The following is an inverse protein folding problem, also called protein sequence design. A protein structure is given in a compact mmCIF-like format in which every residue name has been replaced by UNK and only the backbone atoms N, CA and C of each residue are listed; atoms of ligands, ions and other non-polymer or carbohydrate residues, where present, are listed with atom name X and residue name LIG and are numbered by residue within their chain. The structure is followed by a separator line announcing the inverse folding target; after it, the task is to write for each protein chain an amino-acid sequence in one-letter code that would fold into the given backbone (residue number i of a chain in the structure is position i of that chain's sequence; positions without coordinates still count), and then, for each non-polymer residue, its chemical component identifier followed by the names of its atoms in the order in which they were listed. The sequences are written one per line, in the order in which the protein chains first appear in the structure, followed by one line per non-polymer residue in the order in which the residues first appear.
data_IF_063422132737
#
_entry.id   IF_063422132737
#
_cell.length_a   1.000
_cell.length_b   1.000
_cell.length_c   1.000
_cell.angle_alpha   90.00
_cell.angle_beta   90.00
_cell.angle_gamma   90.00
#
_symmetry.space_group_name_H-M   'P 1'
#
loop_
_entity.id
_entity.type
_entity.pdbx_description
1 polymer ?
#
# COMPACT_ATOMS: atom_id res chain seq x y z
N UNK A 1 0.94 17.99 -7.60
CA UNK A 1 1.39 18.37 -6.38
C UNK A 1 0.26 19.73 -5.91
N UNK A 2 -0.50 18.55 -4.63
CA UNK A 2 -1.72 19.17 -4.18
C UNK A 2 -1.14 20.79 -3.60
N UNK A 3 -1.82 21.38 -4.02
CA UNK A 3 -1.52 23.19 -3.09
C UNK A 3 -2.66 24.16 -2.65
N UNK A 4 -2.42 24.82 -1.98
CA UNK A 4 -3.64 25.61 -1.27
C UNK A 4 -4.63 26.24 -2.53
N UNK A 5 -5.75 26.35 -2.73
CA UNK A 5 -6.41 27.18 -3.22
C UNK A 5 -7.56 27.84 -2.74
N UNK A 6 -7.65 28.98 -3.00
CA UNK A 6 -8.36 30.22 -2.67
C UNK A 6 -9.31 30.18 -3.68
N UNK A 7 -11.01 29.89 -3.39
CA UNK A 7 -11.90 29.77 -4.42
C UNK A 7 -12.58 31.08 -4.54
N UNK A 8 -13.14 31.59 -5.61
CA UNK A 8 -13.53 32.64 -5.87
C UNK A 8 -14.99 33.00 -4.96
N UNK A 9 -14.99 33.90 -4.32
CA UNK A 9 -16.53 34.28 -3.92
C UNK A 9 -17.51 34.10 -4.98
N UNK A 10 -17.41 34.60 -5.96
CA UNK A 10 -18.47 34.77 -6.68
C UNK A 10 -18.71 33.45 -7.64
N UNK A 11 -17.65 32.08 -7.57
CA UNK A 11 -18.23 31.00 -8.07
C UNK A 11 -18.84 30.51 -6.92
N UNK A 12 -18.53 30.77 -5.47
CA UNK A 12 -19.42 29.89 -4.33
C UNK A 12 -20.87 30.39 -4.46
N UNK A 13 -21.14 31.80 -4.97
CA UNK A 13 -22.52 32.79 -4.88
C UNK A 13 -23.27 31.68 -6.04
N UNK A 14 -22.82 31.28 -7.25
CA UNK A 14 -22.96 30.74 -8.00
C UNK A 14 -24.09 29.58 -7.95
N UNK A 15 -23.09 28.80 -6.60
CA UNK A 15 -23.87 27.49 -6.38
C UNK A 15 -25.25 27.15 -5.98
N UNK A 16 -25.65 26.17 -6.38
CA UNK A 16 -27.55 26.08 -5.68
C UNK A 16 -27.05 25.40 -4.20
N UNK A 17 -28.15 26.00 -3.48
CA UNK A 17 -28.32 25.61 -2.13
C UNK A 17 -27.52 24.27 -1.47
N UNK A 18 -27.40 23.37 -2.13
CA UNK A 18 -26.84 22.07 -1.56
C UNK A 18 -25.42 22.04 -1.66
N UNK A 19 -24.57 22.60 -2.60
CA UNK A 19 -23.33 22.98 -2.63
C UNK A 19 -22.56 23.83 -2.26
N UNK A 20 -23.75 25.52 -1.82
CA UNK A 20 -23.30 26.53 -0.87
C UNK A 20 -22.87 26.04 0.63
N UNK A 21 -23.75 25.49 0.75
CA UNK A 21 -23.49 24.94 2.00
C UNK A 21 -22.39 24.37 2.50
N UNK A 22 -22.18 23.54 1.86
CA UNK A 22 -19.91 22.85 2.05
C UNK A 22 -18.98 24.15 2.02
N UNK A 23 -19.65 25.42 1.91
CA UNK A 23 -18.63 25.83 1.88
C UNK A 23 -18.77 27.60 3.40
N UNK A 24 -19.84 27.22 3.75
CA UNK A 24 -20.55 27.45 5.07
C UNK A 24 -19.56 27.43 6.15
N UNK A 25 -18.88 28.32 7.28
CA UNK A 25 -18.21 27.78 8.28
C UNK A 25 -18.75 27.28 9.37
N UNK A 26 -20.03 27.16 9.66
CA UNK A 26 -21.05 26.59 10.37
C UNK A 26 -20.93 25.60 10.09
N UNK A 27 -21.48 24.66 8.75
CA UNK A 27 -21.87 23.55 8.13
C UNK A 27 -20.27 22.75 8.72
N UNK A 28 -19.24 22.97 7.83
CA UNK A 28 -18.18 22.52 8.00
C UNK A 28 -17.87 22.34 9.59
N UNK A 29 -17.57 23.56 10.13
CA UNK A 29 -17.40 22.69 11.54
C UNK A 29 -18.14 21.97 12.31
N UNK A 30 -19.48 22.11 12.02
CA UNK A 30 -20.42 21.00 12.89
C UNK A 30 -20.08 19.25 12.12
N UNK A 31 -19.91 19.35 10.82
CA UNK A 31 -19.63 18.29 9.85
C UNK A 31 -17.95 17.42 10.50
N UNK A 32 -17.37 18.73 10.80
CA UNK A 32 -15.74 18.47 11.35
C UNK A 32 -15.87 17.56 13.18
N UNK A 33 -17.19 18.06 13.82
CA UNK A 33 -17.02 17.95 15.07
C UNK A 33 -17.88 16.92 15.38
N UNK A 34 -19.00 16.35 14.45
CA UNK A 34 -19.81 15.40 14.77
C UNK A 34 -18.95 13.93 14.90
N UNK A 35 -19.45 13.35 16.23
CA UNK A 35 -18.58 12.02 16.06
C UNK A 35 -19.64 10.78 15.11
N UNK A 36 -20.52 10.78 14.76
CA UNK A 36 -20.78 10.02 13.84
C UNK A 36 -20.56 10.43 12.67
N UNK A 37 -20.02 11.48 12.04
CA UNK A 37 -19.42 11.33 10.63
C UNK A 37 -17.78 11.32 10.99
N UNK A 38 -17.27 11.88 11.93
CA UNK A 38 -16.00 11.85 11.72
C UNK A 38 -15.57 10.96 13.38
N UNK A 39 -14.89 9.61 13.45
CA UNK A 39 -15.00 9.53 14.73
C UNK A 39 -13.81 9.94 15.52
N UNK A 40 -14.28 10.28 17.07
CA UNK A 40 -13.45 11.16 18.11
C UNK A 40 -12.26 10.47 18.11
N UNK A 41 -12.04 9.66 17.63
CA UNK A 41 -10.02 8.90 18.09
C UNK A 41 -9.33 9.60 16.43
N UNK A 42 -10.34 9.79 15.44
CA UNK A 42 -9.61 10.30 14.07
C UNK A 42 -9.37 12.10 14.41
N UNK A 43 -10.82 12.62 15.34
CA UNK A 43 -10.69 14.21 14.97
C UNK A 43 -9.52 14.55 16.46
N UNK A 44 -9.42 13.60 17.40
CA UNK A 44 -8.24 13.59 18.36
C UNK A 44 -6.72 13.60 17.66
N UNK A 45 -6.75 12.55 16.87
CA UNK A 45 -5.70 12.65 16.10
C UNK A 45 -4.70 13.54 15.02
N UNK A 46 -5.94 14.51 14.65
CA UNK A 46 -5.57 15.55 13.76
C UNK A 46 -5.99 16.85 13.84
N UNK A 47 -5.92 17.08 15.35
CA UNK A 47 -6.02 18.57 16.28
C UNK A 47 -4.65 19.29 16.23
N UNK A 48 -4.83 20.22 15.49
CA UNK A 48 -3.56 20.97 15.30
C UNK A 48 -2.56 20.32 14.46
N UNK A 49 -3.12 19.51 13.42
CA UNK A 49 -2.68 19.28 12.34
C UNK A 49 -2.35 19.68 11.36
N UNK A 50 -1.38 20.10 10.69
CA UNK A 50 -1.38 20.92 9.07
C UNK A 50 -1.91 19.82 7.71
N UNK A 51 -2.80 20.33 7.14
CA UNK A 51 -3.29 19.80 5.86
C UNK A 51 -1.42 19.02 5.41
N UNK A 52 -2.05 17.60 4.87
CA UNK A 52 -0.69 17.21 4.44
C UNK A 52 -0.69 17.10 3.28
N UNK A 53 0.04 18.44 2.74
CA UNK A 53 0.32 18.29 1.15
C UNK A 53 1.41 17.98 0.96
N UNK A 54 1.32 17.05 -0.70
CA UNK A 54 2.43 16.26 -1.40
C UNK A 54 2.19 14.28 -0.29
N UNK A 55 1.44 14.23 0.65
CA UNK A 55 1.53 12.81 0.88
C UNK A 55 0.46 12.09 -0.11
N UNK A 56 -0.34 12.45 -0.71
CA UNK A 56 -1.31 11.87 -1.66
C UNK A 56 -0.38 11.83 -2.98
N UNK A 57 0.59 12.41 -3.67
CA UNK A 57 1.76 12.65 -4.53
C UNK A 57 2.23 11.55 -4.31
N UNK A 58 2.79 11.31 -2.84
CA UNK A 58 3.92 10.48 -2.53
C UNK A 58 3.47 9.25 -2.63
N UNK A 59 2.03 8.65 -2.62
CA UNK A 59 1.26 7.36 -2.88
C UNK A 59 1.43 7.03 -4.07
N UNK A 60 1.27 7.73 -5.30
CA UNK A 60 1.21 7.87 -7.00
C UNK A 60 2.73 7.79 -7.37
N UNK A 61 3.26 7.22 -6.40
CA UNK A 61 5.03 7.81 -6.74
C UNK A 61 5.00 5.58 -7.49
N UNK A 62 5.56 5.36 -8.56
CA UNK A 62 5.27 4.15 -9.08
C UNK A 62 6.73 4.09 -8.91
N UNK A 63 7.06 2.71 -8.63
CA UNK A 63 8.71 2.14 -9.05
C UNK A 63 8.24 0.32 -10.13
N UNK A 64 9.25 -0.14 -10.29
CA UNK A 64 9.34 -1.01 -11.37
C UNK A 64 9.49 -2.56 -10.43
N UNK A 65 8.89 -3.08 -9.69
CA UNK A 65 8.93 -4.35 -9.01
C UNK A 65 8.23 -5.19 -9.30
N UNK A 66 8.05 -6.56 -8.91
CA UNK A 66 7.39 -7.61 -8.81
C UNK A 66 7.87 -8.59 -7.68
N UNK A 67 6.38 -9.35 -7.25
CA UNK A 67 6.45 -10.18 -6.05
C UNK A 67 7.22 -11.76 -6.47
N UNK A 68 8.14 -11.89 -5.65
CA UNK A 68 9.20 -13.39 -5.98
C UNK A 68 8.58 -14.04 -4.49
N UNK A 69 8.00 -15.13 -4.70
CA UNK A 69 7.85 -16.46 -3.48
C UNK A 69 8.77 -17.30 -3.83
N UNK A 70 9.78 -17.57 -2.92
CA UNK A 70 10.51 -18.91 -2.42
C UNK A 70 10.25 -19.53 -1.36
N UNK A 71 9.10 -20.71 -2.06
CA UNK A 71 8.18 -21.87 -1.61
C UNK A 71 9.80 -22.71 -1.11
N UNK A 72 10.02 -23.59 -0.22
CA UNK A 72 10.68 -24.37 0.47
C UNK A 72 10.23 -25.50 -0.40
N UNK A 73 10.69 -26.96 -0.79
CA UNK A 73 10.45 -28.22 -1.20
C UNK A 73 9.13 -27.96 -2.28
N UNK A 74 9.96 -27.09 -2.98
CA UNK A 74 8.93 -27.46 -4.83
C UNK A 74 7.23 -27.00 -4.47
N UNK A 75 7.25 -26.23 -3.20
CA UNK A 75 5.99 -25.51 -3.36
C UNK A 75 5.24 -24.26 -4.40
N UNK A 76 3.86 -25.09 -4.79
CA UNK A 76 3.48 -24.02 -6.07
C UNK A 76 2.56 -23.39 -5.68
N UNK A 77 3.13 -21.94 -5.89
CA UNK A 77 2.19 -20.61 -5.83
C UNK A 77 1.01 -20.55 -6.50
N UNK A 78 0.09 -20.54 -5.87
CA UNK A 78 -1.61 -20.76 -6.21
C UNK A 78 -2.16 -19.56 -6.88
N UNK A 79 -2.25 -18.17 -6.33
CA UNK A 79 -2.85 -16.84 -6.60
C UNK A 79 -1.81 -15.87 -5.34
N UNK A 80 -1.89 -14.60 -5.82
CA UNK A 80 -1.34 -13.68 -5.11
C UNK A 80 -2.46 -12.07 -5.01
N UNK A 81 -2.68 -11.96 -4.50
CA UNK A 81 -3.47 -10.47 -4.05
C UNK A 81 -2.92 -9.63 -3.32
N UNK A 82 -3.07 -8.52 -3.93
CA UNK A 82 -2.09 -6.95 -3.85
C UNK A 82 -2.78 -5.78 -3.61
N UNK A 83 -3.13 -4.89 -2.34
CA UNK A 83 -3.19 -4.25 -2.22
C UNK A 83 -1.86 -2.77 -2.16
N UNK A 84 -2.32 -2.18 -2.68
CA UNK A 84 -1.62 -0.96 -3.19
C UNK A 84 -1.52 0.45 -2.01
N UNK A 85 -0.74 0.97 -1.78
CA UNK A 85 -0.97 2.31 -0.68
C UNK A 85 -1.80 3.47 -0.84
N UNK A 86 -1.66 3.54 -2.68
CA UNK A 86 -2.95 4.51 -3.05
C UNK A 86 -4.37 4.21 -3.38
N UNK A 87 -4.42 2.90 -3.22
CA UNK A 87 -5.64 2.05 -3.15
C UNK A 87 -6.28 1.45 -4.49
N UNK A 88 -5.17 0.54 -5.19
CA UNK A 88 -4.87 -0.09 -6.11
C UNK A 88 -5.23 -1.37 -5.56
N UNK A 89 -5.79 -2.39 -6.30
CA UNK A 89 -6.04 -3.33 -6.84
C UNK A 89 -5.45 -4.65 -7.35
N UNK A 90 -4.72 -5.60 -7.60
CA UNK A 90 -4.19 -6.59 -8.15
C UNK A 90 -4.14 -7.88 -8.06
N UNK A 91 -4.65 -8.73 -8.58
CA UNK A 91 -4.49 -10.49 -8.33
C UNK A 91 -3.67 -10.99 -9.41
N UNK A 92 -2.73 -11.45 -9.13
CA UNK A 92 -1.83 -12.41 -9.52
C UNK A 92 -2.14 -13.64 -9.88
N UNK A 93 -3.17 -14.81 -10.96
CA UNK A 93 -3.12 -16.12 -11.30
C UNK A 93 -2.86 -16.93 -12.27
N UNK A 94 -2.67 -17.91 -12.16
CA UNK A 94 -2.02 -18.59 -13.68
C UNK A 94 -1.11 -17.74 -14.64
N UNK A 95 -1.52 -17.45 -15.81
CA UNK A 95 -0.49 -16.93 -16.25
C UNK A 95 0.20 -15.61 -16.03
N UNK A 96 -0.71 -14.88 -15.59
CA UNK A 96 -0.43 -13.48 -15.13
C UNK A 96 0.48 -13.69 -13.39
N UNK A 97 0.66 -14.89 -13.03
CA UNK A 97 1.50 -15.32 -12.08
C UNK A 97 2.79 -16.07 -12.50
N UNK A 98 2.87 -16.72 -13.64
CA UNK A 98 3.81 -17.92 -13.98
C UNK A 98 4.71 -16.37 -15.21
N UNK A 99 4.21 -15.58 -15.92
CA UNK A 99 4.93 -14.94 -16.47
C UNK A 99 5.34 -13.76 -15.52
N UNK A 100 4.76 -13.35 -14.66
CA UNK A 100 5.71 -12.25 -13.11
C UNK A 100 6.34 -10.90 -13.86
N UNK A 101 5.75 -10.53 -14.57
CA UNK A 101 6.34 -8.86 -15.28
C UNK A 101 6.81 -8.06 -13.95
N UNK A 102 7.40 -7.51 -14.14
CA UNK A 102 7.96 -6.23 -13.78
C UNK A 102 7.34 -4.91 -14.49
N UNK A 103 6.30 -4.55 -13.65
CA UNK A 103 5.16 -3.53 -14.06
C UNK A 103 5.66 -2.40 -12.47
N UNK A 104 5.15 -0.76 -13.30
CA UNK A 104 5.05 -0.13 -12.66
C UNK A 104 4.09 0.20 -11.58
N UNK A 105 4.19 -0.29 -10.09
CA UNK A 105 3.32 0.10 -9.48
C UNK A 105 3.64 0.65 -8.64
N UNK A 106 2.47 1.49 -7.30
CA UNK A 106 2.58 1.68 -6.11
C UNK A 106 3.26 0.98 -5.36
N UNK A 107 3.88 1.24 -3.78
CA UNK A 107 4.51 0.47 -2.93
C UNK A 107 2.96 -0.36 -2.10
N UNK A 108 3.65 -1.58 -2.45
CA UNK A 108 2.14 -2.24 -1.20
C UNK A 108 2.15 -1.60 -0.27
N UNK A 109 0.73 -1.89 0.49
CA UNK A 109 -0.35 -2.04 1.67
C UNK A 109 -0.09 -2.88 2.16
N UNK A 110 -1.00 -3.96 1.39
CA UNK A 110 -1.01 -5.68 2.07
C UNK A 110 -0.61 -6.48 1.09
N UNK A 111 -0.14 -7.47 1.06
CA UNK A 111 -0.20 -8.65 0.12
C UNK A 111 -0.95 -10.05 0.95
N UNK A 112 -1.45 -10.22 0.05
CA UNK A 112 -2.25 -12.35 0.06
C UNK A 112 -1.83 -13.04 -0.50
N UNK A 113 -0.83 -14.10 -0.52
CA UNK A 113 -0.77 -15.45 -1.24
C UNK A 113 -1.36 -17.34 -0.70
N UNK A 114 -1.31 -17.70 -1.52
CA UNK A 114 -1.65 -19.04 -1.43
C UNK A 114 -0.30 -19.91 -1.72
N UNK A 115 -0.09 -21.29 -1.46
CA UNK A 115 0.35 -21.55 -2.28
C UNK A 115 0.14 -23.56 -1.47
N UNK A 116 0.61 -24.35 -2.40
CA UNK A 116 0.74 -25.39 -1.92
C UNK A 116 1.81 -26.07 -1.52
N UNK A 117 1.89 -26.43 -0.34
CA UNK A 117 3.53 -27.18 0.08
C UNK A 117 3.57 -28.20 -0.26
N UNK A 118 4.62 -29.17 -0.14
CA UNK A 118 5.20 -30.70 -0.51
C UNK A 118 3.84 -31.54 -0.12
N UNK A 119 3.18 -31.72 0.90
CA UNK A 119 2.26 -32.19 1.16
C UNK A 119 0.87 -32.33 0.97
N UNK A 120 0.75 -31.42 -0.19
CA UNK A 120 -0.71 -31.11 -1.08
C UNK A 120 -1.01 -30.06 0.22
N UNK A 121 -0.92 -29.57 1.03
CA UNK A 121 -1.96 -29.07 1.73
C UNK A 121 -1.66 -27.39 1.44
N UNK A 122 -2.80 -26.69 0.88
CA UNK A 122 -2.73 -25.12 1.18
C UNK A 122 -2.00 -24.91 1.89
N UNK A 123 -1.53 -23.56 1.83
CA UNK A 123 -1.23 -22.87 2.97
C UNK A 123 -1.58 -21.23 2.44
N UNK A 124 -1.46 -20.20 3.32
CA UNK A 124 -1.82 -19.04 2.87
C UNK A 124 -0.87 -18.20 4.09
N UNK A 125 -0.58 -16.70 3.93
CA UNK A 125 0.22 -15.75 4.17
C UNK A 125 -1.08 -14.43 3.91
N UNK A 126 -1.10 -13.50 4.83
CA UNK A 126 -1.40 -12.25 4.94
C UNK A 126 -0.14 -11.47 5.29
N UNK A 127 -0.08 -10.25 4.65
CA UNK A 127 1.40 -9.46 4.48
C UNK A 127 1.11 -8.14 5.59
N UNK A 128 1.51 -7.42 6.36
CA UNK A 128 0.72 -5.87 6.12
C UNK A 128 1.97 -4.95 6.59
N UNK A 129 2.12 -4.53 5.26
CA UNK A 129 3.42 -4.00 5.52
C UNK A 129 3.80 -2.06 6.73
N UNK A 130 4.81 -2.22 7.35
CA UNK A 130 4.83 -0.71 8.00
C UNK A 130 5.39 0.12 7.02
N UNK A 131 4.19 1.29 6.69
CA UNK A 131 4.27 2.37 5.60
C UNK A 131 5.50 3.20 5.83
N UNK A 132 5.92 3.12 6.84
CA UNK A 132 7.25 3.79 6.81
C UNK A 132 8.71 3.47 7.03
N UNK A 133 8.87 1.96 6.82
CA UNK A 133 9.67 1.13 6.32
C UNK A 133 9.63 0.69 5.18
N UNK A 134 8.72 0.72 4.40
CA UNK A 134 8.97 0.44 3.31
C UNK A 134 9.01 1.51 2.37
N UNK A 135 7.92 2.46 2.78
CA UNK A 135 8.58 3.73 2.53
C UNK A 135 10.08 4.27 2.25
N UNK A 136 10.79 3.93 3.08
CA UNK A 136 12.13 4.69 3.11
C UNK A 136 13.37 3.39 2.04
N UNK A 137 12.81 2.27 2.86
CA UNK A 137 13.73 1.00 1.65
C UNK A 137 13.41 0.99 0.10
N UNK A 138 12.02 1.32 -0.33
CA UNK A 138 11.91 1.57 -1.81
C UNK A 138 12.77 2.76 -2.34
N UNK A 139 12.64 4.33 -1.32
CA UNK A 139 13.57 5.41 -1.02
C UNK A 139 14.94 5.33 -1.70
N UNK A 140 15.82 4.16 -1.12
CA UNK A 140 16.86 4.01 -0.70
C UNK A 140 17.21 3.16 -1.86
N UNK A 141 16.63 2.42 -2.37
CA UNK A 141 16.75 1.52 -3.55
C UNK A 141 17.02 2.41 -4.62
N UNK A 142 15.90 2.98 -5.33
CA UNK A 142 15.28 3.92 -6.19
C UNK A 142 16.11 5.38 -6.61
N UNK A 143 16.83 5.67 -5.35
CA UNK A 143 17.50 6.67 -5.19
C UNK A 143 18.70 7.48 -6.22
N UNK A 144 19.42 6.56 -6.66
CA UNK A 144 20.31 6.25 -8.40
C UNK A 144 19.49 6.21 -9.20
N UNK A 145 18.12 5.50 -9.31
CA UNK A 145 17.71 4.67 -10.59
C UNK A 145 16.44 4.62 -10.29
N UNK A 146 15.72 5.33 -10.79
CA UNK A 146 14.12 5.32 -11.05
C UNK A 146 13.34 4.32 -11.43
N UNK A 147 14.05 3.91 -12.60
CA UNK A 147 14.10 2.99 -13.37
C UNK A 147 14.25 1.36 -13.44
N UNK A 148 15.00 1.47 -11.97
CA UNK A 148 15.66 0.13 -11.77
C UNK A 148 14.75 -0.90 -11.23
N UNK A 149 14.62 -2.22 -11.69
CA UNK A 149 13.57 -3.64 -11.36
C UNK A 149 14.37 -4.04 -10.29
N UNK A 150 13.33 -3.82 -9.33
CA UNK A 150 13.51 -4.54 -8.12
C UNK A 150 12.61 -5.97 -7.57
N UNK A 151 13.13 -6.73 -6.95
CA UNK A 151 12.12 -7.82 -6.65
C UNK A 151 11.45 -7.77 -4.84
N UNK A 152 10.65 -7.84 -5.02
CA UNK A 152 9.53 -8.18 -3.41
C UNK A 152 9.72 -9.25 -2.83
N UNK A 153 10.51 -10.03 -2.20
CA UNK A 153 10.73 -11.34 -2.00
C UNK A 153 10.69 -11.97 -0.71
N UNK A 154 9.34 -12.41 -0.75
CA UNK A 154 8.69 -13.45 0.11
C UNK A 154 9.21 -14.89 0.57
N UNK A 155 10.30 -14.90 1.73
CA UNK A 155 10.89 -16.25 1.63
C UNK A 155 9.93 -17.53 2.87
N UNK A 156 9.26 -17.99 2.51
CA UNK A 156 8.29 -19.30 3.57
C UNK A 156 9.32 -19.85 4.13
N UNK A 157 9.48 -20.01 5.66
CA UNK A 157 10.33 -21.02 5.95
C UNK A 157 9.63 -22.47 6.05
N UNK A 158 10.48 -23.15 6.51
CA UNK A 158 10.67 -24.72 6.39
C UNK A 158 9.09 -25.37 6.80
N UNK A 159 8.92 -24.54 8.03
CA UNK A 159 7.44 -24.97 8.94
C UNK A 159 6.41 -24.64 8.07
N UNK A 160 6.24 -23.54 6.84
CA UNK A 160 5.13 -23.07 6.33
C UNK A 160 4.39 -21.98 7.04
N UNK A 161 4.82 -21.48 8.49
CA UNK A 161 4.50 -20.83 9.57
C UNK A 161 4.92 -19.38 9.78
N UNK A 162 6.06 -19.00 8.77
CA UNK A 162 6.42 -17.85 8.96
C UNK A 162 7.00 -17.36 7.43
N UNK A 163 7.12 -16.04 7.22
CA UNK A 163 7.47 -15.28 5.77
C UNK A 163 8.13 -14.13 6.39
N UNK A 164 9.28 -14.41 5.77
CA UNK A 164 10.38 -13.40 5.51
C UNK A 164 10.53 -12.62 4.44
N UNK A 165 10.43 -11.58 4.55
CA UNK A 165 10.00 -9.93 3.44
C UNK A 165 11.22 -9.34 3.36
N UNK A 166 11.32 -8.96 1.83
CA UNK A 166 13.02 -8.46 1.97
C UNK A 166 12.83 -7.59 0.46
N UNK A 167 13.30 -6.52 -0.04
CA UNK A 167 13.65 -6.01 -1.39
C UNK A 167 14.68 -6.84 -1.85
N UNK A 168 14.84 -6.92 -2.87
CA UNK A 168 16.04 -7.29 -3.80
C UNK A 168 16.71 -6.45 -5.28
N UNK A 169 17.52 -5.91 -5.50
CA UNK A 169 17.53 -5.91 -6.78
C UNK A 169 19.22 -6.28 -6.75
N UNK A 170 20.12 -6.19 -8.21
CA UNK A 170 20.98 -7.20 -8.75
C UNK A 170 22.41 -6.17 -7.52
N UNK A 171 22.53 -5.78 -6.99
CA UNK A 171 23.31 -4.54 -6.13
C UNK A 171 22.75 -4.72 -4.44
N UNK A 172 21.50 -4.90 -3.95
CA UNK A 172 21.44 -4.67 -2.68
C UNK A 172 20.14 -5.93 -2.56
N UNK A 173 20.22 -5.81 -1.16
CA UNK A 173 18.83 -6.32 -0.25
C UNK A 173 18.67 -6.15 0.82
N UNK A 174 17.72 -5.56 1.10
CA UNK A 174 16.88 -4.67 2.12
C UNK A 174 15.61 -5.57 3.07
N UNK A 175 16.00 -5.72 3.86
CA UNK A 175 14.88 -6.66 4.53
C UNK A 175 13.82 -5.80 5.91
N UNK A 176 12.99 -6.49 5.67
CA UNK A 176 11.25 -5.37 6.01
C UNK A 176 11.19 -6.38 7.34
N UNK A 177 11.96 -6.37 8.17
CA UNK A 177 11.34 -6.60 9.73
C UNK A 177 10.28 -6.26 10.31
N UNK A 178 9.74 -5.06 10.13
CA UNK A 178 8.80 -4.61 10.78
C UNK A 178 7.35 -4.81 10.36
N UNK A 179 6.95 -5.59 9.18
CA UNK A 179 5.85 -6.31 8.57
C UNK A 179 5.62 -7.04 9.65
N UNK A 180 4.12 -7.06 9.50
CA UNK A 180 3.08 -8.18 10.22
C UNK A 180 2.86 -9.03 9.51
N UNK A 181 2.95 -10.35 9.84
CA UNK A 181 2.59 -11.71 9.14
C UNK A 181 1.79 -12.53 9.88
N UNK A 182 0.90 -13.04 9.08
CA UNK A 182 0.17 -13.75 9.36
C UNK A 182 0.13 -14.96 8.45
N UNK A 183 -0.37 -16.17 9.00
CA UNK A 183 0.02 -17.80 8.36
C UNK A 183 -1.25 -18.27 8.54
N UNK A 184 -1.83 -18.74 7.39
CA UNK A 184 -2.80 -19.69 7.87
C UNK A 184 -2.27 -20.98 6.95
N UNK A 185 -3.06 -22.17 7.66
CA UNK A 185 -3.59 -23.62 6.46
C UNK A 185 -4.69 -24.05 6.66
#
# INVERSE_FOLDING_TARGET
KGQKIEIDPDEIASLDQEEHVLFEKEFRDGIMADPVVIPLEVQKANIGKPIPYGLWDSYRTRYAWRPVFEVQHEGIMKAVYMEMINGEKEQLFDIALKENYYLKRARPAMIDFAWYAKDKKEYAAEIIFDEQELKAAFEELYKENKELKTELVFIVNYSNNFVTVLLRNEKKEIRLPKTKVETRQ
#
